data_IF_025872000802
#
_entry.id   IF_025872000802
#
_cell.length_a   1.000
_cell.length_b   1.000
_cell.length_c   1.000
_cell.angle_alpha   90.00
_cell.angle_beta   90.00
_cell.angle_gamma   90.00
#
_symmetry.space_group_name_H-M   'P 1'
#
loop_
_entity.id
_entity.type
_entity.pdbx_description
1 polymer ?
#
# COMPACT_ATOMS: atom_id res chain seq x y z
N UNK A 1 16.72 2.37 -3.53
CA UNK A 1 15.99 1.25 -3.58
C UNK A 1 14.50 1.65 -3.48
N UNK A 2 13.22 1.84 -4.34
CA UNK A 2 12.29 1.62 -3.65
C UNK A 2 12.01 0.05 -3.28
N UNK A 3 10.69 0.47 -1.59
CA UNK A 3 10.85 -0.60 -0.74
C UNK A 3 10.02 -1.61 -1.82
N UNK A 4 10.13 -2.90 -0.80
CA UNK A 4 9.37 -4.23 -1.01
C UNK A 4 8.26 -4.13 -0.93
N UNK A 5 6.99 -5.09 -1.08
CA UNK A 5 5.62 -4.99 -0.99
C UNK A 5 5.43 -5.38 -0.01
N UNK A 6 6.62 -6.08 1.10
CA UNK A 6 5.79 -6.45 2.29
C UNK A 6 6.48 -5.16 3.01
N UNK A 7 7.52 -4.54 2.95
CA UNK A 7 7.99 -3.05 3.64
C UNK A 7 6.54 -1.92 3.26
N UNK A 8 6.07 -2.14 2.23
CA UNK A 8 5.04 -1.19 2.19
C UNK A 8 3.96 -1.50 2.96
N UNK A 9 3.19 -2.49 2.80
CA UNK A 9 2.23 -3.27 3.39
C UNK A 9 2.43 -3.17 5.26
N UNK A 10 3.45 -3.33 5.48
CA UNK A 10 3.69 -3.28 6.85
C UNK A 10 3.87 -1.51 7.32
N UNK A 11 4.29 -0.91 6.32
CA UNK A 11 4.31 1.11 6.76
C UNK A 11 2.88 1.36 6.80
N UNK A 12 1.96 0.73 6.23
CA UNK A 12 1.02 1.27 5.96
C UNK A 12 -0.18 0.83 7.22
N UNK A 13 -0.51 -0.58 7.56
CA UNK A 13 -0.42 -1.11 8.65
C UNK A 13 -0.09 -0.46 9.81
N UNK A 14 1.28 0.02 10.14
CA UNK A 14 1.74 0.83 11.08
C UNK A 14 0.92 2.03 11.02
N UNK A 15 0.60 2.68 10.06
CA UNK A 15 -0.06 3.93 10.33
C UNK A 15 -1.67 3.46 9.87
N UNK A 16 -2.49 2.82 10.55
CA UNK A 16 -3.48 2.65 10.98
C UNK A 16 -4.60 1.91 9.52
N UNK A 17 -3.58 1.24 8.73
CA UNK A 17 -4.11 0.52 7.51
C UNK A 17 -4.51 -0.99 7.84
N UNK A 18 -5.38 -1.45 7.24
CA UNK A 18 -5.72 -3.22 7.47
C UNK A 18 -5.24 -3.57 6.14
N UNK A 19 -4.61 -4.66 6.09
CA UNK A 19 -4.66 -5.68 5.43
C UNK A 19 -5.88 -6.69 4.91
N UNK A 20 -6.64 -6.68 3.77
CA UNK A 20 -7.38 -7.42 3.55
C UNK A 20 -6.77 -8.64 2.63
N UNK A 21 -7.39 -9.31 3.28
CA UNK A 21 -7.15 -10.81 2.32
C UNK A 21 -7.96 -11.00 1.20
N UNK A 22 -7.31 -10.81 -0.44
CA UNK A 22 -8.41 -10.82 -0.93
C UNK A 22 -7.72 -9.84 -2.54
N UNK A 23 -7.01 -9.95 -3.81
CA UNK A 23 -6.65 -9.51 -4.70
C UNK A 23 -6.29 -10.65 -5.97
N UNK A 24 -5.99 -9.73 -6.95
CA UNK A 24 -5.86 -10.95 -8.83
C UNK A 24 -4.41 -11.15 -8.03
N UNK A 25 -3.77 -12.03 -7.99
CA UNK A 25 -2.66 -12.97 -7.73
C UNK A 25 -1.68 -12.10 -6.91
N UNK A 26 -0.59 -11.37 -7.66
CA UNK A 26 0.55 -10.91 -6.68
C UNK A 26 0.23 -9.33 -5.65
N UNK A 27 -1.21 -8.84 -5.88
CA UNK A 27 -1.44 -7.79 -5.93
C UNK A 27 -2.03 -7.66 -4.02
N UNK A 28 -1.42 -6.88 -3.22
CA UNK A 28 -2.20 -6.93 -1.45
C UNK A 28 -3.29 -5.56 -1.79
N UNK A 29 -4.28 -5.72 -0.95
CA UNK A 29 -5.28 -4.96 -0.73
C UNK A 29 -4.95 -4.28 0.53
N UNK A 30 -5.11 -2.88 1.10
CA UNK A 30 -4.50 -2.05 2.24
C UNK A 30 -5.91 -1.38 2.39
N UNK A 31 -7.04 -1.49 3.59
CA UNK A 31 -8.08 -0.34 3.64
C UNK A 31 -7.03 0.84 4.63
N UNK A 32 -7.16 1.82 4.15
CA UNK A 32 -6.75 2.60 4.50
C UNK A 32 -8.06 4.01 5.22
N UNK A 33 -7.66 4.61 6.33
CA UNK A 33 -8.15 5.22 6.94
C UNK A 33 -8.30 6.58 6.07
N UNK A 34 -9.71 7.34 6.15
CA UNK A 34 -9.84 8.15 4.90
C UNK A 34 -9.61 7.96 3.73
N UNK A 35 -9.65 6.98 3.37
CA UNK A 35 -9.79 6.81 1.83
C UNK A 35 -10.68 5.88 1.35
N UNK A 36 -11.39 6.36 0.74
CA UNK A 36 -12.61 5.83 -0.18
C UNK A 36 -12.56 4.17 -0.50
N UNK A 37 -11.52 3.97 -1.30
CA UNK A 37 -11.06 3.17 -2.11
C UNK A 37 -9.80 2.42 -1.30
N UNK A 38 -9.67 0.68 -1.14
CA UNK A 38 -8.41 0.36 -1.01
C UNK A 38 -7.22 0.59 -1.65
N UNK A 39 -6.00 0.54 -0.65
CA UNK A 39 -4.69 1.06 -1.59
C UNK A 39 -4.41 -0.30 -2.26
N UNK A 40 -4.26 -0.53 -3.22
CA UNK A 40 -3.21 -1.89 -4.17
C UNK A 40 -1.81 -1.77 -4.09
N UNK A 41 -1.15 -2.80 -3.38
CA UNK A 41 0.25 -3.04 -3.34
C UNK A 41 0.60 -3.83 -4.29
N UNK A 42 1.61 -2.98 -5.28
CA UNK A 42 1.80 -4.35 -6.24
C UNK A 42 3.31 -5.09 -5.37
N UNK A 43 3.11 -6.00 -6.39
CA UNK A 43 4.35 -7.29 -5.89
C UNK A 43 5.95 -6.70 -6.58
N UNK A 44 6.10 -5.51 -6.95
CA UNK A 44 6.95 -4.86 -7.18
C UNK A 44 6.88 -3.48 -7.51
N UNK A 45 7.67 -2.57 -6.59
CA UNK A 45 7.00 -1.12 -6.37
C UNK A 45 8.44 -0.33 -6.94
N UNK A 46 7.68 0.89 -8.41
CA UNK A 46 8.84 1.53 -8.97
C UNK A 46 8.78 2.83 -8.03
N UNK A 47 9.72 3.56 -8.06
CA UNK A 47 9.90 5.12 -7.14
C UNK A 47 8.53 5.65 -7.18
N UNK A 48 7.98 5.88 -8.27
CA UNK A 48 6.53 6.61 -8.95
C UNK A 48 5.65 5.76 -8.06
N UNK A 49 5.18 4.57 -7.66
CA UNK A 49 4.39 3.80 -7.62
C UNK A 49 4.14 3.61 -6.07
N UNK A 50 5.76 3.97 -5.08
CA UNK A 50 5.60 3.93 -3.96
C UNK A 50 5.17 5.05 -3.37
N UNK A 51 5.78 6.56 -4.34
CA UNK A 51 5.41 7.56 -3.75
C UNK A 51 3.96 8.11 -3.63
N UNK A 52 3.55 7.43 -4.82
CA UNK A 52 2.16 7.46 -5.18
C UNK A 52 1.03 7.00 -4.01
N UNK A 53 1.49 5.57 -3.86
CA UNK A 53 0.56 5.01 -2.52
C UNK A 53 1.11 5.90 -0.80
N UNK A 54 2.15 6.53 -0.67
CA UNK A 54 2.74 7.30 0.12
C UNK A 54 1.91 8.34 0.12
N UNK A 55 1.15 9.33 -0.97
CA UNK A 55 0.67 10.51 -0.98
C UNK A 55 -0.92 9.94 -0.64
N UNK A 56 -1.31 8.58 -1.33
CA UNK A 56 -2.74 8.22 -1.30
C UNK A 56 -2.93 8.14 0.10
N UNK A 57 -1.79 7.73 1.22
CA UNK A 57 -2.23 7.74 2.22
C UNK A 57 -1.65 8.66 2.83
N UNK A 58 -1.51 9.84 2.77
CA UNK A 58 -1.13 10.74 3.12
C UNK A 58 0.02 11.14 4.09
N UNK A 59 0.69 9.97 4.19
CA UNK A 59 2.25 10.08 4.45
C UNK A 59 3.21 10.38 3.96
N UNK A 60 3.07 11.26 2.94
CA UNK A 60 3.79 12.03 1.80
C UNK A 60 3.16 13.07 1.06
#
# INVERSE_FOLDING_TARGET
MPMTQKEMVKLLVANGGIEVKGGKGSHVKVLYPGVNRPIIVPHKLKRGTEQGILKQAGLK
#
